data_IF_852343989545
#
_entry.id   IF_852343989545
#
_cell.length_a   1.000
_cell.length_b   1.000
_cell.length_c   1.000
_cell.angle_alpha   90.00
_cell.angle_beta   90.00
_cell.angle_gamma   90.00
#
_symmetry.space_group_name_H-M   'P 1'
#
loop_
_entity.id
_entity.type
_entity.pdbx_description
1 polymer ?
#
# COMPACT_ATOMS: atom_id res chain seq x y z
N UNK A 1 19.87 -9.87 11.44
CA UNK A 1 19.72 -8.41 10.32
C UNK A 1 18.27 -7.83 10.34
N UNK A 2 17.77 -7.34 11.84
CA UNK A 2 16.27 -7.21 11.26
C UNK A 2 16.18 -5.76 11.47
N UNK A 3 16.42 -5.91 9.72
CA UNK A 3 16.27 -4.64 9.00
C UNK A 3 14.64 -4.26 9.46
N UNK A 4 14.91 -2.76 9.77
CA UNK A 4 13.67 -1.81 9.69
C UNK A 4 12.59 -1.60 10.01
N UNK A 5 12.60 -1.14 11.67
CA UNK A 5 11.25 -0.88 12.56
C UNK A 5 11.22 0.82 11.67
N UNK A 6 10.67 0.61 10.69
CA UNK A 6 10.65 2.48 10.15
C UNK A 6 9.07 2.00 8.82
N UNK A 7 8.36 1.76 9.26
CA UNK A 7 7.51 2.53 8.35
C UNK A 7 6.30 2.96 9.39
N UNK A 8 5.92 4.12 9.87
CA UNK A 8 5.06 5.06 10.71
C UNK A 8 3.45 4.32 9.76
N UNK A 9 3.10 3.29 10.11
CA UNK A 9 1.84 2.90 9.44
C UNK A 9 1.29 1.56 9.48
N UNK A 10 0.02 1.21 9.73
CA UNK A 10 -0.84 -0.56 10.44
C UNK A 10 0.54 -1.54 10.05
N UNK A 11 0.21 -2.29 10.65
CA UNK A 11 0.67 -3.62 11.16
C UNK A 11 0.28 -4.74 9.31
N UNK A 12 1.37 -4.53 8.45
CA UNK A 12 0.98 -5.40 7.22
C UNK A 12 1.96 -4.69 6.26
N UNK A 13 2.87 -5.88 5.20
CA UNK A 13 3.00 -5.33 4.25
C UNK A 13 2.58 -5.07 2.85
N UNK A 14 2.42 -4.22 1.75
CA UNK A 14 2.12 -3.66 0.64
C UNK A 14 1.78 -4.87 -0.49
N UNK A 15 0.48 -5.18 -1.17
CA UNK A 15 0.91 -6.02 -1.85
C UNK A 15 1.61 -6.14 -2.96
N UNK A 16 1.79 -7.49 -3.54
CA UNK A 16 2.83 -7.30 -4.90
C UNK A 16 2.36 -6.52 -5.93
N UNK A 17 3.22 -5.35 -7.12
CA UNK A 17 1.98 -4.82 -7.77
C UNK A 17 2.29 -5.50 -8.82
N UNK A 18 1.51 -5.92 -9.52
CA UNK A 18 1.50 -6.83 -10.25
C UNK A 18 1.28 -5.94 -12.00
N UNK A 19 0.30 -4.61 -11.44
CA UNK A 19 0.16 -3.84 -12.80
C UNK A 19 1.67 -3.04 -13.53
N UNK A 20 1.16 -2.79 -14.69
CA UNK A 20 2.06 -2.63 -15.90
C UNK A 20 1.50 -1.08 -16.10
N UNK A 21 2.11 -0.35 -15.76
CA UNK A 21 2.25 1.10 -15.87
C UNK A 21 1.90 1.40 -17.30
N UNK A 22 0.88 2.04 -17.87
CA UNK A 22 0.40 2.82 -19.19
C UNK A 22 0.67 4.06 -19.04
N UNK A 23 0.78 4.72 -17.91
CA UNK A 23 0.98 5.92 -17.82
C UNK A 23 1.10 6.92 -16.33
N UNK A 24 1.46 7.98 -15.73
CA UNK A 24 1.47 8.35 -14.43
C UNK A 24 -0.28 8.43 -13.88
N UNK A 25 -0.82 7.71 -12.69
CA UNK A 25 -1.94 7.83 -12.42
C UNK A 25 -1.87 8.62 -10.98
N UNK A 26 -3.15 9.72 -11.01
CA UNK A 26 -3.21 10.16 -9.58
C UNK A 26 -3.18 9.64 -8.54
N UNK A 27 -2.53 9.72 -7.58
CA UNK A 27 -2.31 9.37 -6.10
C UNK A 27 -3.87 9.57 -4.89
N UNK A 28 -4.10 8.28 -4.58
CA UNK A 28 -5.00 8.41 -4.02
C UNK A 28 -4.93 8.57 -2.43
N UNK A 29 -3.58 8.49 -2.04
CA UNK A 29 -3.46 8.28 -0.69
C UNK A 29 -1.88 8.82 -0.57
N UNK A 30 -1.65 9.56 0.31
CA UNK A 30 0.12 9.54 0.44
C UNK A 30 0.55 8.97 1.68
N UNK A 31 -0.07 8.45 2.91
CA UNK A 31 0.38 8.17 4.03
C UNK A 31 -0.82 7.14 4.61
N UNK A 32 -0.19 5.79 5.18
CA UNK A 32 -0.95 4.63 5.75
C UNK A 32 -2.25 5.37 6.74
N UNK A 33 -1.88 6.54 7.47
CA UNK A 33 -2.98 7.28 8.29
C UNK A 33 -4.31 7.91 7.33
N UNK A 34 -3.80 8.50 6.05
CA UNK A 34 -4.91 8.63 5.10
C UNK A 34 -6.02 7.74 4.35
N UNK A 35 -5.38 6.04 5.15
CA UNK A 35 -6.47 4.84 4.65
C UNK A 35 -7.37 4.54 5.85
N UNK A 36 -8.71 4.64 5.76
CA UNK A 36 -9.33 3.97 6.84
C UNK A 36 -9.47 2.65 6.70
N UNK A 37 -9.84 2.32 8.14
CA UNK A 37 -9.69 0.65 8.47
C UNK A 37 -8.08 -0.18 8.76
N UNK A 38 -8.47 -1.54 7.80
CA UNK A 38 -6.62 -2.35 7.87
C UNK A 38 -6.27 -1.96 6.75
N UNK A 39 -6.29 -0.77 5.85
CA UNK A 39 -6.10 -0.12 4.46
C UNK A 39 -4.61 0.31 4.49
N UNK A 40 -3.25 0.14 4.17
CA UNK A 40 -2.38 0.81 3.73
C UNK A 40 -1.92 1.47 2.53
N UNK A 41 -0.96 2.66 2.77
CA UNK A 41 -1.28 3.07 1.43
C UNK A 41 0.11 3.06 0.70
N UNK A 42 -0.21 2.06 -0.54
CA UNK A 42 0.82 1.39 -0.87
C UNK A 42 1.03 1.66 -2.29
N UNK A 43 2.63 1.47 -3.07
CA UNK A 43 2.29 1.77 -4.49
C UNK A 43 1.18 0.92 -5.40
N UNK A 44 0.65 0.96 -6.22
CA UNK A 44 -0.18 0.31 -7.12
C UNK A 44 -0.12 0.94 -8.14
N UNK A 45 -0.44 0.23 -9.69
CA UNK A 45 -0.35 0.67 -10.65
C UNK A 45 0.18 2.03 -11.23
N UNK A 46 1.10 2.22 -10.85
CA UNK A 46 1.68 3.94 -10.91
C UNK A 46 1.32 4.91 -10.39
N UNK A 47 0.32 4.96 -9.12
CA UNK A 47 0.02 5.30 -8.06
C UNK A 47 -0.35 5.09 -6.64
N UNK A 48 -0.18 6.03 -5.96
CA UNK A 48 -0.26 5.72 -4.23
C UNK A 48 -1.90 5.34 -4.06
N UNK A 49 -2.12 4.03 -3.80
CA UNK A 49 -3.51 3.49 -3.39
C UNK A 49 -4.06 2.92 -2.02
N UNK A 50 -5.23 3.13 -1.84
CA UNK A 50 -4.97 2.43 -0.37
C UNK A 50 -5.64 0.77 -0.80
N UNK A 51 -4.49 0.19 -0.63
CA UNK A 51 -4.73 -1.18 -0.75
C UNK A 51 -4.64 -1.75 0.50
N UNK A 52 -5.60 -3.02 0.99
CA UNK A 52 -5.57 -4.20 2.05
C UNK A 52 -4.33 -4.58 2.18
N UNK A 53 -3.55 -4.31 3.27
CA UNK A 53 -2.41 -5.05 3.55
C UNK A 53 -2.20 -6.49 3.05
N UNK A 54 -1.25 -7.48 2.81
CA UNK A 54 -1.34 -8.53 1.77
C UNK A 54 -1.91 -9.64 3.45
N UNK A 55 -2.18 -9.39 4.44
CA UNK A 55 -2.70 -10.22 5.36
C UNK A 55 -3.96 -9.97 5.46
N UNK A 56 -4.52 -9.44 4.56
CA UNK A 56 -6.33 -9.29 4.53
C UNK A 56 -6.17 -10.56 3.45
N UNK A 57 -6.77 -12.26 3.58
CA UNK A 57 -7.07 -12.98 2.35
C UNK A 57 -8.57 -12.45 2.08
N UNK A 58 -8.68 -11.54 1.22
CA UNK A 58 -10.08 -11.33 0.78
C UNK A 58 -10.29 -11.58 -0.47
N UNK A 59 -10.55 -13.76 -0.39
CA UNK A 59 -11.58 -14.19 -1.24
C UNK A 59 -12.74 -14.19 0.19
#
# INVERSE_FOLDING_TARGET
>A
FSFLIFLQGKPGTCPANPCLCTGPQPDECRDDYSCLGRKKCCYFCCAMRSNTSSSDNSL
#
